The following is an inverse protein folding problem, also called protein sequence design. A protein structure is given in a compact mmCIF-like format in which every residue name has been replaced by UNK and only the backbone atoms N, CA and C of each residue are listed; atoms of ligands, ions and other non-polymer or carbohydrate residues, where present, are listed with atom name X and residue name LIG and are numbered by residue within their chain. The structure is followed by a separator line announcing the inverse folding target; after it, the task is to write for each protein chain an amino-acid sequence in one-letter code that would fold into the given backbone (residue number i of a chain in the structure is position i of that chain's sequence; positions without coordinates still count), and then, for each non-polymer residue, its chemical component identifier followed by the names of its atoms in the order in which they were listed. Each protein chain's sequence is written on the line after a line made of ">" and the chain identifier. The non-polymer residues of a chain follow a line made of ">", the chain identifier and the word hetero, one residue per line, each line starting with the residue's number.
data_IF_525112037060
#
_entry.id   IF_525112037060
#
_cell.length_a   1.000
_cell.length_b   1.000
_cell.length_c   1.000
_cell.angle_alpha   90.00
_cell.angle_beta   90.00
_cell.angle_gamma   90.00
#
_symmetry.space_group_name_H-M   'P 1'
#
loop_
_entity.id
_entity.type
_entity.pdbx_description
1 polymer ?
#
# COMPACT_ATOMS: atom_id res chain seq x y z
N UNK A 1 -11.52 31.81 -8.10
CA UNK A 1 -10.85 31.31 -9.00
C UNK A 1 -11.13 30.51 -10.08
N UNK A 2 -11.10 31.23 -10.80
CA UNK A 2 -10.84 30.31 -12.31
C UNK A 2 -11.30 28.49 -12.64
N UNK A 3 -12.40 28.22 -13.04
CA UNK A 3 -12.82 26.75 -12.79
C UNK A 3 -11.01 25.62 -13.61
N UNK A 4 -11.00 26.59 -14.45
CA UNK A 4 -9.86 26.62 -15.64
C UNK A 4 -8.25 26.33 -14.89
N UNK A 5 -8.50 26.96 -13.65
CA UNK A 5 -7.05 26.57 -13.07
C UNK A 5 -6.96 25.44 -11.77
N UNK A 6 -5.64 24.68 -12.00
CA UNK A 6 -5.37 23.84 -10.89
C UNK A 6 -4.81 24.49 -9.49
N UNK A 7 -5.27 23.99 -8.53
CA UNK A 7 -4.33 24.64 -7.68
C UNK A 7 -3.55 23.33 -6.92
N UNK A 8 -2.51 24.00 -7.25
CA UNK A 8 -0.98 23.04 -6.65
C UNK A 8 -0.43 24.03 -5.55
N UNK A 9 -0.15 23.02 -4.29
CA UNK A 9 0.55 23.51 -3.32
C UNK A 9 1.71 22.79 -3.06
N UNK A 10 2.82 23.39 -2.93
CA UNK A 10 4.58 23.13 -2.63
C UNK A 10 4.77 23.37 -1.42
N UNK A 11 4.83 22.52 -0.68
CA UNK A 11 5.89 22.76 0.61
C UNK A 11 7.42 23.31 0.48
N UNK A 12 7.46 24.12 1.41
CA UNK A 12 8.26 25.30 1.26
C UNK A 12 9.93 24.36 1.16
N UNK A 13 10.13 23.76 1.96
CA UNK A 13 11.42 22.77 2.29
C UNK A 13 11.73 21.90 0.96
N UNK A 14 10.76 22.37 0.11
CA UNK A 14 11.09 21.22 -1.42
C UNK A 14 11.13 22.23 -3.02
N UNK A 15 11.54 23.13 -2.71
CA UNK A 15 12.11 23.94 -3.62
C UNK A 15 13.62 23.83 -4.23
N UNK A 16 14.36 22.74 -3.96
CA UNK A 16 15.64 22.85 -4.75
C UNK A 16 15.33 20.82 -4.94
N UNK A 17 14.43 20.40 -5.30
CA UNK A 17 14.45 18.77 -5.42
C UNK A 17 13.47 19.09 -6.97
N UNK A 18 14.72 18.34 -7.76
CA UNK A 18 14.23 18.00 -9.39
C UNK A 18 12.78 17.20 -9.15
N UNK A 19 12.59 16.09 -7.94
CA UNK A 19 11.38 15.45 -8.66
C UNK A 19 10.37 16.40 -8.15
N UNK A 20 9.80 17.33 -7.41
CA UNK A 20 9.00 17.89 -7.66
C UNK A 20 8.71 19.25 -8.95
N UNK A 21 9.98 19.71 -9.14
CA UNK A 21 10.05 19.91 -10.78
C UNK A 21 9.02 19.06 -11.83
N UNK A 22 10.20 17.52 -11.77
CA UNK A 22 9.08 16.73 -12.76
C UNK A 22 7.84 16.37 -12.63
N UNK A 23 7.40 16.24 -10.98
CA UNK A 23 5.64 16.11 -11.09
C UNK A 23 4.88 17.51 -11.20
N UNK A 24 5.40 18.52 -11.20
CA UNK A 24 4.71 19.77 -11.41
C UNK A 24 4.56 19.86 -13.30
N UNK A 25 6.05 19.34 -13.45
CA UNK A 25 5.59 19.76 -14.91
C UNK A 25 4.82 18.44 -15.91
N UNK A 26 4.99 17.47 -14.99
CA UNK A 26 3.79 16.66 -15.26
C UNK A 26 2.00 16.94 -15.08
N UNK A 27 2.10 17.46 -14.70
CA UNK A 27 0.60 18.14 -14.16
C UNK A 27 0.63 19.14 -14.74
N UNK A 28 1.19 20.52 -15.10
CA UNK A 28 1.35 20.87 -15.98
C UNK A 28 0.76 20.95 -17.60
N UNK A 29 1.86 19.61 -17.96
CA UNK A 29 1.47 18.99 -19.35
C UNK A 29 0.06 18.68 -19.39
N UNK A 30 -0.64 17.73 -18.25
CA UNK A 30 -1.53 17.49 -18.66
C UNK A 30 -2.69 18.20 -18.25
N UNK A 31 -2.36 19.38 -17.49
CA UNK A 31 -3.86 20.44 -17.53
C UNK A 31 -3.54 21.03 -18.96
N UNK A 32 -2.42 21.42 -19.51
CA UNK A 32 -2.77 22.21 -20.83
C UNK A 32 -3.65 21.36 -21.83
N UNK A 33 -3.13 19.84 -22.18
CA UNK A 33 -3.93 19.33 -22.72
C UNK A 33 -5.71 19.58 -22.70
N UNK A 34 -6.12 19.29 -21.54
CA UNK A 34 -7.17 20.10 -21.32
C UNK A 34 -7.70 21.48 -21.10
N UNK A 35 -6.71 22.06 -21.69
CA UNK A 35 -7.13 23.78 -22.20
C UNK A 35 -6.99 24.64 -20.53
N UNK A 36 -6.31 23.85 -19.20
CA UNK A 36 -6.22 24.06 -18.02
C UNK A 36 -4.78 24.49 -17.76
N UNK A 37 -4.91 25.65 -16.50
CA UNK A 37 -3.51 26.04 -16.10
C UNK A 37 -3.22 25.80 -15.01
N UNK A 38 -1.88 25.18 -14.18
CA UNK A 38 -1.81 25.23 -12.73
C UNK A 38 -1.37 26.51 -12.62
N UNK A 39 -1.82 26.79 -11.06
CA UNK A 39 -1.41 27.96 -10.09
C UNK A 39 -0.44 27.42 -8.99
N UNK A 40 0.62 27.75 -8.94
CA UNK A 40 1.19 27.34 -7.68
C UNK A 40 1.11 28.16 -6.22
N UNK A 41 0.95 27.54 -5.03
CA UNK A 41 0.94 28.11 -3.90
C UNK A 41 2.55 27.50 -3.23
N UNK A 42 2.86 28.40 -2.84
CA UNK A 42 4.11 28.23 -1.57
C UNK A 42 3.93 28.00 0.10
N UNK A 43 2.59 28.68 0.04
CA UNK A 43 1.95 29.01 1.41
C UNK A 43 0.47 28.85 1.46
N UNK A 44 -0.04 27.08 2.47
CA UNK A 44 -0.75 26.43 2.72
C UNK A 44 -2.29 27.80 3.24
N UNK A 45 -2.22 28.88 4.23
CA UNK A 45 -2.32 30.31 4.07
C UNK A 45 -3.02 30.73 3.21
N UNK A 46 -2.17 30.69 2.08
CA UNK A 46 -2.68 31.98 0.51
C UNK A 46 -3.48 30.99 -0.27
N UNK A 47 -2.78 29.63 0.01
CA UNK A 47 -3.98 28.55 -1.01
C UNK A 47 -5.46 28.68 -0.42
N UNK A 48 -5.63 28.62 0.86
CA UNK A 48 -7.16 28.74 1.38
C UNK A 48 -7.30 29.70 1.56
N UNK A 49 -6.77 31.20 1.42
CA UNK A 49 -7.64 32.59 0.98
C UNK A 49 -8.10 32.52 -0.54
N UNK A 50 -7.30 31.52 -1.74
CA UNK A 50 -7.50 31.60 -2.89
C UNK A 50 -8.40 30.91 -3.07
N UNK A 51 -8.51 30.05 -2.81
CA UNK A 51 -8.78 28.59 -3.32
C UNK A 51 -10.59 28.53 -2.42
N UNK A 52 -11.45 28.34 -3.54
CA UNK A 52 -12.83 27.79 -2.75
C UNK A 52 -12.82 26.65 -1.90
N UNK A 53 -13.52 26.37 -0.84
CA UNK A 53 -13.61 25.22 -0.36
C UNK A 53 -14.03 23.70 -0.90
N UNK A 54 -14.88 24.43 -1.72
CA UNK A 54 -14.95 23.10 -2.68
C UNK A 54 -14.03 22.19 -3.55
N UNK A 55 -13.15 23.14 -3.72
CA UNK A 55 -12.38 22.80 -4.78
C UNK A 55 -11.09 21.58 -4.22
N UNK A 56 -10.56 20.86 -5.17
CA UNK A 56 -9.72 20.31 -4.33
C UNK A 56 -8.69 20.78 -4.77
N UNK A 57 -7.73 19.95 -3.84
CA UNK A 57 -5.83 20.87 -4.04
C UNK A 57 -4.84 19.81 -4.49
N UNK A 58 -4.55 19.83 -5.11
CA UNK A 58 -2.88 18.97 -5.29
C UNK A 58 -2.18 19.72 -4.27
N UNK A 59 -1.05 18.30 -3.79
CA UNK A 59 -0.08 19.06 -3.02
C UNK A 59 1.41 18.29 -2.62
N UNK A 60 2.20 18.65 -3.36
CA UNK A 60 3.39 18.12 -3.47
C UNK A 60 4.59 18.59 -2.28
N UNK A 61 4.93 17.59 -1.11
CA UNK A 61 5.54 17.65 -0.21
C UNK A 61 6.25 16.53 -0.23
N UNK A 62 7.79 16.82 1.16
CA UNK A 62 8.21 15.70 1.81
C UNK A 62 6.99 15.06 3.09
N UNK A 63 7.34 14.40 3.61
CA UNK A 63 6.76 13.24 4.75
C UNK A 63 7.54 14.65 5.99
N UNK A 64 7.18 16.05 6.30
CA UNK A 64 7.36 16.59 7.12
C UNK A 64 6.20 17.17 8.37
N UNK A 65 6.62 17.39 9.31
CA UNK A 65 5.59 18.08 10.75
C UNK A 65 4.62 19.01 9.68
N UNK A 66 5.30 20.00 9.30
CA UNK A 66 4.97 21.30 8.10
C UNK A 66 3.61 20.73 7.21
N UNK A 67 3.97 19.63 6.27
CA UNK A 67 3.26 19.17 5.57
C UNK A 67 2.21 18.63 6.23
N UNK A 68 2.45 17.61 7.19
CA UNK A 68 1.26 16.89 8.23
C UNK A 68 0.42 18.11 8.77
N UNK A 69 0.67 19.45 9.13
CA UNK A 69 -0.04 20.45 9.24
C UNK A 69 -0.94 21.59 8.21
N UNK A 70 -0.23 21.45 7.06
CA UNK A 70 -0.89 21.83 5.99
C UNK A 70 -2.26 20.88 5.41
N UNK A 71 -1.99 19.40 5.43
CA UNK A 71 -2.65 18.91 5.37
C UNK A 71 -3.86 18.69 6.23
N UNK A 72 -3.48 18.66 7.46
CA UNK A 72 -4.60 18.83 8.45
C UNK A 72 -5.50 20.11 8.10
N UNK A 73 -5.04 21.40 8.22
CA UNK A 73 -5.58 22.70 7.92
C UNK A 73 -6.25 22.56 6.77
N UNK A 74 -5.82 22.21 5.67
CA UNK A 74 -7.18 22.12 4.36
C UNK A 74 -7.95 20.81 4.69
N UNK A 75 -7.87 19.61 5.02
CA UNK A 75 -8.69 18.96 5.71
C UNK A 75 -10.14 18.87 6.64
N UNK A 76 -9.11 20.02 7.39
CA UNK A 76 -10.28 20.33 8.65
C UNK A 76 -11.15 21.35 7.84
N UNK A 77 -10.52 22.11 6.99
CA UNK A 77 -11.95 23.25 6.35
C UNK A 77 -12.92 22.41 5.56
N UNK A 78 -12.79 20.52 5.34
CA UNK A 78 -13.32 20.32 4.42
C UNK A 78 -13.23 19.60 2.89
N UNK A 79 -11.89 20.07 2.81
CA UNK A 79 -11.26 20.33 1.24
C UNK A 79 -11.16 18.80 1.18
N UNK A 80 -11.14 18.45 -0.19
CA UNK A 80 -10.37 16.80 -0.47
C UNK A 80 -9.04 17.49 -1.17
N UNK A 81 -7.90 16.50 -0.75
CA UNK A 81 -6.89 16.82 -0.88
C UNK A 81 -6.14 15.82 -2.07
N UNK A 82 -5.09 15.74 -2.90
CA UNK A 82 -4.73 14.64 -3.61
C UNK A 82 -2.83 15.04 -3.46
N UNK A 83 -2.58 13.91 -2.50
CA UNK A 83 -1.21 14.13 -2.80
C UNK A 83 -0.25 13.79 -3.20
N UNK A 84 0.80 14.42 -4.12
CA UNK A 84 1.39 13.71 -5.03
C UNK A 84 2.65 13.32 -4.92
N UNK A 85 3.06 11.76 -5.29
CA UNK A 85 4.20 11.32 -5.14
C UNK A 85 4.64 10.73 -3.44
N UNK A 86 3.73 10.65 -2.87
CA UNK A 86 3.60 10.04 -1.30
C UNK A 86 1.93 9.63 -1.29
N UNK A 87 1.99 7.90 -0.12
CA UNK A 87 0.95 7.39 -0.04
C UNK A 87 0.33 8.52 1.24
N UNK A 88 -1.41 8.26 0.45
CA UNK A 88 -2.29 9.21 1.18
C UNK A 88 -2.73 8.68 2.28
N UNK A 89 -2.84 7.00 2.45
CA UNK A 89 -3.52 6.59 3.31
C UNK A 89 -3.33 6.79 4.77
N UNK A 90 -2.12 6.94 5.09
CA UNK A 90 -1.77 7.34 6.75
C UNK A 90 -2.24 8.95 7.27
N UNK A 91 -3.02 9.54 5.80
CA UNK A 91 -3.36 11.20 6.06
C UNK A 91 -4.61 11.38 6.63
N UNK A 92 -5.70 10.24 6.64
CA UNK A 92 -6.87 10.67 6.67
C UNK A 92 -7.75 10.27 5.18
N UNK A 93 -9.27 10.14 5.44
CA UNK A 93 -10.10 9.67 4.47
C UNK A 93 -10.35 11.00 3.69
N UNK A 94 -9.66 12.43 3.33
CA UNK A 94 -10.06 13.03 2.73
C UNK A 94 -8.49 13.01 1.82
N UNK A 95 -7.60 12.60 2.03
CA UNK A 95 -6.53 12.95 1.32
C UNK A 95 -6.00 11.19 0.76
N UNK A 96 -6.35 11.76 -1.14
CA UNK A 96 -6.00 10.97 -1.96
C UNK A 96 -4.82 11.35 -2.15
N UNK A 97 -4.40 9.99 -3.10
CA UNK A 97 -2.74 10.20 -3.94
C UNK A 97 -2.59 9.69 -5.18
N UNK A 98 -1.40 10.08 -6.17
CA UNK A 98 -1.00 9.30 -6.91
C UNK A 98 0.57 9.24 -6.78
N UNK A 99 1.16 8.22 -6.46
CA UNK A 99 2.32 7.77 -5.91
C UNK A 99 2.99 6.19 -6.18
N UNK A 100 4.09 5.95 -6.60
CA UNK A 100 4.96 4.58 -6.93
C UNK A 100 4.55 3.70 -5.82
N UNK A 101 4.50 2.43 -6.40
CA UNK A 101 4.22 1.72 -5.00
C UNK A 101 5.66 1.31 -4.48
N UNK A 102 5.95 2.08 -3.80
CA UNK A 102 7.16 1.25 -2.90
C UNK A 102 7.39 -0.32 -2.57
N UNK A 103 6.52 -0.44 -1.65
CA UNK A 103 6.47 -2.24 -1.63
C UNK A 103 6.54 -3.25 -3.41
N UNK A 104 5.85 -2.89 -4.35
CA UNK A 104 6.18 -3.66 -5.57
C UNK A 104 7.50 -3.30 -5.98
N UNK A 105 8.15 -2.11 -6.02
CA UNK A 105 9.34 -1.84 -6.11
C UNK A 105 10.54 -2.39 -5.03
N UNK A 106 10.18 -2.16 -4.14
CA UNK A 106 11.44 -3.01 -3.01
C UNK A 106 11.06 -4.71 -3.37
N UNK A 107 9.93 -5.26 -3.53
CA UNK A 107 9.68 -6.42 -3.89
C UNK A 107 10.22 -7.17 -5.31
N UNK A 108 10.29 -6.20 -6.61
CA UNK A 108 10.77 -6.62 -7.64
C UNK A 108 12.91 -6.63 -7.61
N UNK A 109 12.92 -5.37 -6.49
CA UNK A 109 14.82 -5.25 -6.04
C UNK A 109 15.18 -6.86 -5.34
N UNK A 110 14.13 -6.93 -4.55
CA UNK A 110 14.72 -8.21 -3.90
C UNK A 110 14.80 -9.42 -5.06
N UNK A 111 13.70 -9.64 -5.30
CA UNK A 111 13.35 -10.56 -6.65
C UNK A 111 15.07 -10.49 -7.56
N UNK A 112 15.24 -9.35 -8.27
CA UNK A 112 16.20 -9.63 -8.93
C UNK A 112 17.71 -10.06 -8.07
N UNK A 113 18.02 -9.31 -7.28
CA UNK A 113 19.03 -10.03 -6.20
C UNK A 113 19.09 -11.22 -6.30
N UNK A 114 18.19 -11.77 -6.18
CA UNK A 114 17.30 -13.39 -5.73
C UNK A 114 18.18 -14.04 -6.94
N UNK A 115 17.85 -13.58 -7.97
CA UNK A 115 17.92 -14.22 -9.41
C UNK A 115 19.59 -13.97 -10.30
N UNK A 116 20.22 -13.17 -9.23
CA UNK A 116 22.13 -13.28 -9.41
C UNK A 116 22.65 -13.96 -7.87
N UNK A 117 21.21 -14.46 -7.84
CA UNK A 117 22.24 -15.37 -6.49
C UNK A 117 22.33 -15.18 -4.99
N UNK A 118 21.82 -13.58 -4.80
CA UNK A 118 22.19 -13.11 -3.76
C UNK A 118 21.03 -13.37 -2.59
N UNK A 119 21.09 -14.11 -1.68
CA UNK A 119 20.10 -14.45 -1.08
C UNK A 119 19.77 -13.58 0.62
N UNK A 120 21.18 -13.39 0.79
CA UNK A 120 21.30 -12.55 2.27
C UNK A 120 20.89 -10.98 2.15
N UNK A 121 20.27 -10.22 2.32
CA UNK A 121 20.03 -9.03 1.92
C UNK A 121 19.96 -8.30 3.02
N UNK A 122 20.47 -7.27 3.11
CA UNK A 122 20.24 -5.60 3.97
C UNK A 122 19.46 -4.77 3.34
N UNK A 123 18.87 -3.79 4.35
CA UNK A 123 18.33 -2.87 4.31
C UNK A 123 19.22 -2.18 4.83
N UNK A 124 19.89 -0.84 4.36
CA UNK A 124 20.73 0.29 5.31
C UNK A 124 20.48 1.68 4.77
N UNK A 125 20.59 2.25 5.97
CA UNK A 125 20.41 3.67 6.37
C UNK A 125 18.64 3.86 6.04
N UNK A 126 17.87 3.28 6.39
CA UNK A 126 16.25 3.63 6.54
C UNK A 126 16.23 4.29 7.72
N UNK A 127 15.31 5.52 7.42
CA UNK A 127 14.70 6.59 8.49
C UNK A 127 13.73 5.54 8.86
N UNK A 128 13.48 5.99 10.38
CA UNK A 128 12.75 5.28 11.18
C UNK A 128 11.61 5.90 11.11
N UNK A 129 11.30 7.27 10.80
CA UNK A 129 9.89 8.00 10.71
C UNK A 129 9.83 8.54 9.33
N UNK A 130 10.28 7.87 8.21
CA UNK A 130 10.04 7.77 6.81
C UNK A 130 8.77 6.72 6.46
N UNK A 131 7.46 7.01 6.07
CA UNK A 131 6.57 6.01 5.81
C UNK A 131 7.46 5.48 4.42
N UNK A 132 7.91 5.92 3.74
CA UNK A 132 8.03 5.71 2.29
C UNK A 132 9.72 4.37 2.21
N UNK A 133 10.52 4.28 3.45
CA UNK A 133 11.44 3.43 4.30
C UNK A 133 10.63 2.72 4.93
N UNK A 134 10.00 2.76 6.08
CA UNK A 134 8.82 1.86 6.18
C UNK A 134 8.44 1.00 5.44
N UNK A 135 7.50 1.16 4.39
CA UNK A 135 6.51 0.47 4.06
C UNK A 135 7.70 -0.39 2.81
N UNK A 136 9.13 0.07 2.88
CA UNK A 136 10.40 -0.76 2.25
C UNK A 136 10.86 -1.95 3.22
N UNK A 137 10.91 -1.37 4.20
CA UNK A 137 11.48 -2.47 5.55
C UNK A 137 10.43 -3.50 5.93
N UNK A 138 9.28 -2.76 5.53
CA UNK A 138 7.82 -4.05 6.16
C UNK A 138 7.74 -4.94 4.92
N UNK A 139 8.10 -4.83 3.58
CA UNK A 139 8.40 -5.76 2.26
C UNK A 139 9.55 -6.46 2.55
N UNK A 140 10.45 -6.23 3.23
CA UNK A 140 11.78 -7.30 3.37
C UNK A 140 11.36 -8.31 4.35
N UNK A 141 11.33 -7.18 5.71
CA UNK A 141 10.41 -8.42 6.84
C UNK A 141 9.31 -9.27 5.73
N UNK A 142 8.69 -9.12 5.63
CA UNK A 142 7.51 -10.34 5.01
C UNK A 142 8.30 -10.99 4.14
N UNK A 143 9.41 -10.77 3.43
CA UNK A 143 9.82 -11.95 2.39
C UNK A 143 10.76 -12.59 3.29
N UNK A 144 11.87 -12.13 4.42
CA UNK A 144 12.66 -12.52 5.52
C UNK A 144 11.66 -13.57 6.06
N UNK A 145 10.81 -13.15 6.85
CA UNK A 145 9.84 -14.48 7.26
C UNK A 145 9.21 -15.19 6.10
N UNK A 146 8.74 -15.13 5.60
CA UNK A 146 8.58 -16.34 4.84
C UNK A 146 9.45 -17.05 3.99
N UNK A 147 10.27 -16.81 4.39
CA UNK A 147 11.37 -17.47 4.33
C UNK A 147 12.56 -18.27 4.70
N UNK A 148 11.42 -18.42 6.60
CA UNK A 148 11.67 -18.96 7.51
C UNK A 148 12.80 -18.06 8.52
N UNK A 149 13.09 -16.81 8.65
CA UNK A 149 14.14 -16.30 9.49
C UNK A 149 13.12 -15.66 10.30
N UNK A 150 13.99 -15.99 11.14
CA UNK A 150 13.44 -15.73 13.38
C UNK A 150 13.60 -14.09 13.25
N UNK A 151 14.53 -13.33 12.93
CA UNK A 151 14.99 -12.44 13.14
C UNK A 151 14.97 -11.65 11.99
N UNK A 152 13.97 -10.88 11.39
CA UNK A 152 14.11 -10.07 9.70
C UNK A 152 14.33 -8.47 10.16
N UNK A 153 15.02 -8.47 11.42
CA UNK A 153 14.85 -7.01 11.96
C UNK A 153 16.43 -6.65 11.90
N UNK A 154 17.61 -7.75 11.74
CA UNK A 154 18.80 -8.23 11.89
C UNK A 154 18.98 -7.69 10.51
N UNK A 155 18.36 -7.32 9.46
CA UNK A 155 18.90 -7.09 8.55
C UNK A 155 18.34 -5.76 7.96
N UNK A 156 18.25 -5.06 8.87
CA UNK A 156 17.44 -3.64 8.51
C UNK A 156 18.48 -2.56 9.28
N UNK A 157 18.64 -1.53 8.80
CA UNK A 157 19.89 -0.74 10.01
C UNK A 157 19.34 0.50 9.32
N UNK A 158 18.67 1.22 10.35
CA UNK A 158 18.63 2.47 10.76
C UNK A 158 19.33 3.26 11.33
N UNK A 159 19.18 4.83 10.53
CA UNK A 159 19.66 5.90 11.37
C UNK A 159 19.05 6.78 12.13
N UNK A 160 19.42 7.65 12.81
CA UNK A 160 18.23 8.86 13.92
C UNK A 160 18.79 9.95 13.12
N UNK A 161 20.08 10.26 13.21
CA UNK A 161 20.77 11.59 12.89
C UNK A 161 21.53 11.77 11.85
N UNK A 162 22.33 10.74 11.50
CA UNK A 162 23.75 10.69 10.41
C UNK A 162 23.49 8.76 10.03
N UNK A 163 23.52 9.48 8.23
CA UNK A 163 23.38 7.95 7.67
C UNK A 163 24.73 7.10 7.95
N UNK A 164 25.57 7.56 8.52
CA UNK A 164 26.96 6.95 8.87
C UNK A 164 26.79 6.08 10.36
N UNK A 165 25.55 6.56 11.07
CA UNK A 165 25.37 5.31 12.45
C UNK A 165 25.05 4.32 11.77
N UNK A 166 24.25 4.09 10.90
CA UNK A 166 23.51 2.82 9.51
C UNK A 166 24.73 1.84 9.10
N UNK A 167 25.83 2.70 8.78
CA UNK A 167 26.99 2.72 7.92
C UNK A 167 27.83 1.51 9.08
N UNK A 168 28.52 2.24 10.45
CA UNK A 168 28.91 1.76 11.11
C UNK A 168 28.30 0.10 11.90
N UNK A 169 27.31 0.42 11.80
CA UNK A 169 26.63 -1.02 12.13
C UNK A 169 26.57 -2.02 11.11
N UNK A 170 26.19 -1.74 10.33
CA UNK A 170 25.80 -2.31 9.10
C UNK A 170 27.52 -3.53 8.77
N UNK A 171 29.03 -2.07 9.18
CA UNK A 171 30.13 -2.63 9.15
C UNK A 171 30.43 -3.40 9.75
N UNK A 172 29.98 -3.86 11.16
CA UNK A 172 30.22 -4.74 12.13
C UNK A 172 29.38 -6.24 11.32
N UNK A 173 28.35 -6.27 10.59
CA UNK A 173 28.21 -8.00 10.03
C UNK A 173 27.80 -7.66 8.60
N UNK A 174 28.64 -6.79 7.90
CA UNK A 174 28.83 -6.94 6.47
C UNK A 174 28.78 -8.59 5.71
N UNK A 175 29.79 -8.81 6.53
CA UNK A 175 30.01 -10.12 5.86
C UNK A 175 28.66 -11.49 6.20
N UNK A 176 28.03 -11.05 6.78
CA UNK A 176 26.38 -11.74 6.67
C UNK A 176 25.58 -11.49 5.82
N UNK A 177 25.72 -10.86 4.69
CA UNK A 177 25.01 -9.97 3.91
C UNK A 177 25.99 -10.28 2.32
N UNK A 178 24.87 -10.53 1.20
CA UNK A 178 25.61 -10.68 -0.03
C UNK A 178 25.38 -9.63 -1.04
N UNK A 179 24.23 -8.59 -0.86
CA UNK A 179 23.59 -7.76 -1.27
C UNK A 179 23.05 -6.55 -0.58
N UNK A 180 22.88 -5.43 -0.20
CA UNK A 180 22.75 -3.98 -0.13
C UNK A 180 21.22 -3.57 -0.58
N UNK A 181 20.55 -3.00 0.07
CA UNK A 181 19.64 -1.98 -0.72
C UNK A 181 19.72 -0.60 -0.32
N UNK A 182 19.53 0.22 -0.41
CA UNK A 182 19.60 1.79 0.19
C UNK A 182 18.57 2.00 -0.26
N UNK A 183 17.67 3.57 0.74
CA UNK A 183 16.17 4.13 0.39
C UNK A 183 16.32 4.62 -0.80
N UNK A 184 18.00 5.21 -1.00
CA UNK A 184 17.70 6.14 -1.97
C UNK A 184 19.28 6.18 -2.95
N UNK A 185 19.25 6.92 -4.01
CA UNK A 185 20.35 6.85 -4.39
C UNK A 185 21.79 7.68 -3.87
N UNK A 186 21.22 8.99 -3.47
CA UNK A 186 22.29 9.37 -2.61
C UNK A 186 22.79 8.87 -1.06
N UNK A 187 22.09 7.54 -0.33
CA UNK A 187 22.54 6.90 0.68
C UNK A 187 23.29 6.37 -0.25
N UNK A 188 22.75 5.06 -1.58
CA UNK A 188 23.57 4.53 -2.23
C UNK A 188 24.76 4.99 -2.43
N UNK A 189 25.78 6.21 -3.07
CA UNK A 189 26.56 7.09 -3.36
C UNK A 189 27.75 6.59 -2.25
N UNK A 190 26.98 7.53 -0.67
CA UNK A 190 27.46 7.55 0.79
C UNK A 190 28.33 5.82 0.88
N UNK A 191 27.29 5.31 0.82
CA UNK A 191 27.85 3.48 1.28
C UNK A 191 28.81 3.00 0.41
N UNK A 192 28.68 3.38 -1.19
CA UNK A 192 30.24 3.06 -2.03
C UNK A 192 30.95 3.44 -1.42
N UNK A 193 31.16 5.13 -1.05
CA UNK A 193 32.23 5.44 -0.48
C UNK A 193 32.69 5.23 0.59
N UNK A 194 31.70 4.94 1.37
CA UNK A 194 32.10 4.16 3.10
C UNK A 194 32.71 2.86 2.83
N UNK A 195 32.07 2.22 1.75
CA UNK A 195 32.70 0.08 1.78
C UNK A 195 34.24 1.02 0.77
N UNK A 196 34.05 1.68 -0.09
CA UNK A 196 35.74 1.82 -0.49
C UNK A 196 36.29 1.99 1.00
N UNK A 197 36.02 3.20 1.68
CA UNK A 197 37.36 3.00 2.57
C UNK A 197 37.52 2.57 3.57
N UNK A 198 36.93 1.27 3.75
CA UNK A 198 36.77 0.22 4.44
C UNK A 198 37.31 -1.28 3.21
N UNK A 199 37.70 -1.19 2.67
CA UNK A 199 38.21 -1.87 1.72
C UNK A 199 37.02 -2.86 0.90
N UNK A 200 35.65 -2.89 1.23
CA UNK A 200 34.69 -3.97 0.83
C UNK A 200 34.84 -3.06 -0.87
N UNK A 201 35.06 -4.49 -1.35
CA UNK A 201 34.58 -3.98 -3.28
C UNK A 201 32.96 -4.14 -3.30
N UNK A 202 32.91 -3.12 -4.93
CA UNK A 202 31.69 -3.42 -4.99
C UNK A 202 31.37 -3.17 -6.39
N UNK A 203 31.14 -4.51 -7.54
CA UNK A 203 30.27 -5.08 -6.44
C UNK A 203 30.62 -6.53 -6.17
N UNK A 204 31.88 -7.01 -5.95
CA UNK A 204 32.56 -8.20 -6.19
C UNK A 204 32.70 -8.99 -4.44
N UNK A 205 32.47 -7.98 -3.83
CA UNK A 205 32.24 -8.53 -1.95
C UNK A 205 31.01 -8.53 -1.50
N UNK A 206 30.15 -7.02 -2.32
CA UNK A 206 28.63 -6.79 -2.10
C UNK A 206 28.18 -6.47 -3.09
N UNK A 207 26.52 -6.58 -3.47
CA UNK A 207 26.32 -6.00 -4.15
C UNK A 207 25.22 -5.35 -3.74
N UNK A 208 24.91 -3.67 -4.69
CA UNK A 208 24.30 -2.55 -3.73
C UNK A 208 23.10 -1.96 -4.97
N UNK A 209 22.32 -1.83 -4.25
CA UNK A 209 21.02 -1.41 -5.11
C UNK A 209 20.14 -0.58 -4.38
N UNK A 210 19.56 0.97 -5.41
CA UNK A 210 19.03 1.67 -4.68
C UNK A 210 17.67 1.88 -5.58
N UNK A 211 16.93 3.15 -5.25
CA UNK A 211 15.42 3.85 -5.59
C UNK A 211 15.90 5.54 -6.18
N UNK A 212 15.20 5.58 -7.27
CA UNK A 212 14.84 6.64 -7.85
C UNK A 212 16.05 7.50 -9.47
N UNK A 213 16.85 6.66 -9.69
CA UNK A 213 17.51 6.79 -10.39
C UNK A 213 17.88 8.81 -11.21
N UNK A 214 18.66 8.63 -9.97
CA UNK A 214 18.95 10.16 -9.92
C UNK A 214 20.15 10.10 -10.61
N UNK A 215 20.60 11.52 -11.25
CA UNK A 215 21.60 11.51 -12.27
C UNK A 215 23.30 10.59 -11.57
N UNK A 216 23.36 11.14 -10.02
CA UNK A 216 24.41 10.75 -9.29
C UNK A 216 24.33 9.42 -9.38
N UNK A 217 23.65 8.31 -9.89
CA UNK A 217 23.74 7.11 -10.00
C UNK A 217 24.48 6.41 -11.26
N UNK A 218 24.63 7.21 -11.81
CA UNK A 218 24.84 7.04 -13.65
C UNK A 218 26.57 7.60 -13.68
N UNK A 219 26.83 8.60 -12.54
CA UNK A 219 28.25 9.21 -12.27
C UNK A 219 28.87 8.44 -11.34
N UNK A 220 28.81 7.77 -10.76
CA UNK A 220 29.41 7.21 -9.44
C UNK A 220 30.37 6.21 -9.93
N UNK A 221 31.02 5.53 -9.24
CA UNK A 221 31.72 4.16 -9.29
C UNK A 221 32.17 3.64 -8.64
N UNK A 222 31.12 2.25 -8.57
CA UNK A 222 30.63 1.36 -9.88
C UNK A 222 29.15 2.24 -9.84
N UNK A 223 28.73 2.84 -11.20
CA UNK A 223 27.29 3.46 -11.44
C UNK A 223 26.35 2.29 -10.71
N UNK A 224 25.17 2.75 -10.08
CA UNK A 224 24.34 2.10 -8.91
C UNK A 224 23.13 1.75 -9.96
N UNK A 225 23.03 0.13 -9.84
CA UNK A 225 21.44 -0.11 -10.26
C UNK A 225 20.98 0.23 -9.03
N UNK A 226 19.64 0.79 -9.76
CA UNK A 226 18.10 1.17 -9.12
C UNK A 226 16.58 0.93 -9.82
N UNK A 227 15.96 1.20 -8.92
CA UNK A 227 14.24 1.29 -9.54
C UNK A 227 14.16 2.63 -9.65
N UNK A 228 14.38 2.73 -11.13
CA UNK A 228 13.68 4.31 -11.80
C UNK A 228 12.38 4.16 -11.88
N UNK A 229 11.89 5.64 -11.41
CA UNK A 229 10.84 6.52 -11.11
C UNK A 229 10.28 7.34 -12.60
N UNK A 230 9.23 6.96 -12.91
CA UNK A 230 8.64 8.30 -13.68
C UNK A 230 7.60 9.17 -12.90
N UNK A 231 8.51 9.93 -12.42
CA UNK A 231 8.12 11.11 -11.44
C UNK A 231 6.96 12.36 -12.51
N UNK A 232 7.35 12.49 -13.89
CA UNK A 232 6.55 13.12 -14.20
C UNK A 232 5.28 12.44 -14.72
N UNK A 233 5.31 10.85 -14.75
CA UNK A 233 4.11 10.21 -15.18
C UNK A 233 3.25 10.49 -13.33
N UNK A 234 3.88 10.75 -12.62
CA UNK A 234 2.86 10.89 -11.46
C UNK A 234 2.53 12.06 -11.19
N UNK A 235 3.28 12.68 -11.86
CA UNK A 235 2.52 14.35 -12.14
C UNK A 235 1.08 14.17 -12.65
N UNK A 236 1.15 13.40 -14.17
CA UNK A 236 0.19 13.18 -15.05
C UNK A 236 -1.16 12.61 -14.11
N UNK A 237 -1.13 11.70 -13.60
CA UNK A 237 -1.93 10.43 -13.08
C UNK A 237 -2.19 11.55 -11.85
N UNK A 238 -1.18 11.99 -10.91
CA UNK A 238 -1.86 13.70 -10.39
C UNK A 238 -3.13 13.88 -10.90
N UNK A 239 -2.49 14.78 -11.87
CA UNK A 239 -3.78 15.29 -12.59
C UNK A 239 -5.34 14.78 -13.08
N UNK A 240 -5.15 13.66 -13.69
CA UNK A 240 -6.26 12.69 -13.94
C UNK A 240 -6.58 12.25 -12.59
N UNK A 241 -6.54 11.93 -11.58
CA UNK A 241 -6.47 11.79 -10.08
C UNK A 241 -7.81 12.74 -9.74
N UNK A 242 -7.25 14.40 -9.53
CA UNK A 242 -7.98 15.61 -9.50
C UNK A 242 -8.83 16.23 -10.09
N UNK A 243 -8.50 16.01 -11.43
CA UNK A 243 -9.92 15.91 -12.32
C UNK A 243 -11.15 15.22 -12.24
N UNK A 244 -10.99 13.63 -11.59
CA UNK A 244 -11.93 12.74 -10.75
C UNK A 244 -13.01 13.51 -9.47
N UNK A 245 -11.78 13.90 -8.72
CA UNK A 245 -12.08 14.04 -7.62
C UNK A 245 -13.20 15.09 -7.89
N UNK A 246 -12.43 16.37 -8.92
CA UNK A 246 -13.58 17.82 -8.81
C UNK A 246 -14.97 17.29 -9.62
N UNK A 247 -14.54 16.35 -10.41
CA UNK A 247 -16.14 15.84 -10.92
C UNK A 247 -16.85 15.54 -9.52
N UNK A 248 -16.38 15.07 -8.43
CA UNK A 248 -16.82 14.39 -7.84
C UNK A 248 -17.31 14.91 -5.99
N UNK A 249 -16.95 16.24 -6.19
CA UNK A 249 -16.84 16.61 -5.28
C UNK A 249 -17.94 16.42 -3.88
N UNK A 250 -18.91 16.37 -4.18
CA UNK A 250 -19.49 16.29 -3.30
C UNK A 250 -19.86 14.70 -2.84
N UNK A 251 -19.51 13.95 -3.08
CA UNK A 251 -18.98 11.95 -3.06
C UNK A 251 -17.56 12.48 -2.26
N UNK A 252 -17.55 11.74 -1.09
CA UNK A 252 -16.60 11.62 0.05
C UNK A 252 -15.13 10.47 -0.17
N UNK A 253 -15.08 10.44 -1.82
CA UNK A 253 -14.45 9.00 -2.09
C UNK A 253 -12.90 9.70 -1.84
N UNK A 254 -12.12 8.28 -1.84
CA UNK A 254 -10.37 8.95 -1.76
C UNK A 254 -10.39 7.39 -2.55
N UNK A 255 -9.05 8.26 -3.93
CA UNK A 255 -7.95 7.58 -4.52
C UNK A 255 -6.87 7.53 -4.49
N UNK A 256 -6.59 6.31 -4.59
CA UNK A 256 -5.06 5.80 -4.55
C UNK A 256 -4.66 5.16 -5.71
N UNK A 257 -4.05 6.23 -6.72
CA UNK A 257 -3.21 5.62 -7.95
C UNK A 257 -1.94 5.51 -8.04
N UNK A 258 -1.31 3.96 -7.93
CA UNK A 258 -0.02 3.62 -7.96
C UNK A 258 0.76 3.26 -9.12
N UNK A 259 1.79 4.33 -9.20
CA UNK A 259 2.19 4.08 -10.72
C UNK A 259 3.64 3.53 -10.86
N UNK A 260 4.02 2.64 -11.75
CA UNK A 260 5.06 1.38 -11.87
C UNK A 260 6.33 2.29 -11.67
N UNK A 261 7.36 1.63 -11.22
CA UNK A 261 8.91 1.61 -11.12
C UNK A 261 9.51 0.32 -12.22
N UNK A 262 10.50 0.80 -12.73
CA UNK A 262 11.41 0.35 -13.43
C UNK A 262 12.86 0.01 -12.85
N UNK A 263 13.36 -1.46 -13.09
CA UNK A 263 14.37 -1.90 -12.85
C UNK A 263 15.62 -0.91 -13.52
N UNK A 264 16.44 -0.78 -13.48
CA UNK A 264 18.04 -0.11 -13.98
C UNK A 264 18.95 -0.82 -13.69
N UNK A 265 19.40 -1.97 -14.18
CA UNK A 265 20.59 -2.81 -13.68
C UNK A 265 21.98 -1.80 -14.15
N UNK A 266 22.96 -1.89 -13.42
CA UNK A 266 24.54 -1.27 -13.39
C UNK A 266 25.09 -1.98 -13.03
N UNK A 267 26.57 -1.35 -12.86
CA UNK A 267 27.63 -2.35 -12.62
C UNK A 267 27.50 -2.41 -10.69
N UNK A 268 27.07 -2.05 -9.99
CA UNK A 268 26.90 -2.00 -8.82
C UNK A 268 26.14 -3.68 -8.16
N UNK A 269 25.65 -4.37 -9.10
CA UNK A 269 25.04 -5.55 -9.10
C UNK A 269 25.88 -6.21 -10.41
N UNK A 270 27.39 -5.94 -11.13
CA UNK A 270 27.91 -6.37 -11.94
C UNK A 270 27.23 -6.51 -13.23
N UNK A 271 26.27 -5.63 -13.52
CA UNK A 271 25.76 -5.71 -15.00
C UNK A 271 24.64 -6.93 -14.97
N UNK A 272 24.43 -7.90 -14.42
CA UNK A 272 23.98 -9.15 -14.53
C UNK A 272 22.26 -9.00 -14.83
N UNK A 273 22.04 -9.01 -15.80
CA UNK A 273 21.03 -8.79 -16.64
C UNK A 273 19.92 -10.08 -16.76
N UNK A 274 19.25 -10.56 -15.55
CA UNK A 274 18.14 -11.38 -15.60
C UNK A 274 16.99 -10.93 -15.99
N UNK A 275 16.07 -11.93 -16.69
CA UNK A 275 14.52 -11.32 -17.46
C UNK A 275 13.99 -10.93 -15.79
N UNK A 276 13.56 -9.98 -15.23
CA UNK A 276 12.72 -9.86 -13.79
C UNK A 276 11.01 -9.97 -14.82
N UNK A 277 10.85 -10.80 -14.75
CA UNK A 277 8.86 -11.00 -15.00
C UNK A 277 8.35 -10.25 -14.33
N UNK A 278 7.93 -9.22 -14.72
CA UNK A 278 6.98 -8.11 -14.02
C UNK A 278 5.35 -8.63 -13.53
N UNK A 279 5.26 -10.04 -14.30
CA UNK A 279 3.92 -10.68 -13.84
C UNK A 279 4.24 -11.47 -12.54
N UNK A 280 5.60 -11.70 -11.90
CA UNK A 280 6.25 -12.84 -11.17
C UNK A 280 6.39 -11.79 -9.81
N UNK A 281 6.45 -10.30 -9.50
CA UNK A 281 6.60 -9.63 -8.33
C UNK A 281 5.26 -10.25 -7.42
N UNK A 282 5.05 -11.37 -7.58
CA UNK A 282 4.20 -11.44 -6.40
C UNK A 282 5.37 -12.09 -5.38
N UNK A 283 4.88 -11.25 -3.82
CA UNK A 283 5.75 -11.64 -3.01
C UNK A 283 5.46 -13.02 -2.53
N UNK A 284 4.17 -13.56 -2.90
CA UNK A 284 2.68 -14.39 -2.28
C UNK A 284 3.28 -15.84 -2.80
N UNK A 285 3.76 -16.69 -2.45
CA UNK A 285 4.06 -17.80 -2.59
C UNK A 285 3.12 -18.34 -3.79
N UNK A 286 3.15 -18.96 -4.79
CA UNK A 286 1.94 -19.05 -5.66
C UNK A 286 1.52 -20.61 -5.22
N UNK A 287 1.82 -21.30 -4.24
CA UNK A 287 1.16 -22.57 -3.44
C UNK A 287 0.13 -22.09 -2.28
N UNK A 288 -0.15 -20.53 -2.46
CA UNK A 288 -0.86 -20.27 -1.61
C UNK A 288 -2.23 -20.79 -1.59
N UNK A 289 -2.62 -22.02 -1.36
CA UNK A 289 -3.84 -22.62 -1.18
C UNK A 289 -4.45 -22.08 0.18
N UNK A 290 -5.45 -21.71 -0.54
CA UNK A 290 -6.22 -20.53 1.20
C UNK A 290 -5.60 -20.26 2.02
N UNK A 291 -5.13 -19.54 2.91
CA UNK A 291 -3.84 -19.53 3.69
C UNK A 291 -4.80 -20.24 5.22
N UNK A 292 -3.95 -21.12 5.91
CA UNK A 292 -4.56 -21.42 7.44
C UNK A 292 -5.79 -21.21 7.89
N UNK A 293 -5.99 -20.12 7.75
CA UNK A 293 -7.23 -19.34 8.26
C UNK A 293 -8.59 -20.05 7.52
N UNK A 294 -8.26 -20.28 6.15
CA UNK A 294 -9.37 -20.53 5.40
C UNK A 294 -9.72 -22.08 5.48
N UNK A 295 -9.00 -22.97 6.49
CA UNK A 295 -8.23 -24.09 6.63
C UNK A 295 -9.13 -24.30 7.61
N UNK A 296 -8.62 -23.08 8.99
CA UNK A 296 -9.68 -23.27 10.22
C UNK A 296 -10.76 -24.31 10.05
N UNK A 297 -10.83 -25.34 11.28
CA UNK A 297 -12.18 -25.95 10.82
C UNK A 297 -13.29 -25.18 11.72
N UNK A 298 -12.90 -23.87 12.38
CA UNK A 298 -13.94 -23.09 13.16
C UNK A 298 -14.62 -21.93 12.22
N UNK A 299 -13.46 -21.71 11.36
CA UNK A 299 -13.78 -20.59 10.59
C UNK A 299 -14.60 -21.21 9.19
N UNK A 300 -14.11 -22.54 9.20
CA UNK A 300 -15.15 -22.92 8.01
C UNK A 300 -16.75 -23.05 8.86
N UNK A 301 -16.92 -23.46 9.33
CA UNK A 301 -18.18 -23.49 10.26
C UNK A 301 -19.04 -21.96 10.23
N UNK A 302 -18.56 -20.48 10.48
CA UNK A 302 -18.71 -19.76 10.44
C UNK A 302 -18.84 -19.34 8.94
N UNK A 303 -17.91 -19.16 7.98
CA UNK A 303 -18.22 -19.66 6.93
C UNK A 303 -19.34 -20.22 5.98
N UNK A 304 -19.87 -21.45 6.59
CA UNK A 304 -20.90 -22.20 6.36
C UNK A 304 -22.14 -21.49 6.41
N UNK A 305 -22.51 -20.98 8.00
CA UNK A 305 -23.41 -20.32 8.41
C UNK A 305 -23.37 -18.73 7.79
N UNK A 306 -22.81 -18.07 7.32
CA UNK A 306 -22.30 -16.68 6.63
C UNK A 306 -23.56 -17.49 5.21
N UNK A 307 -22.57 -18.08 5.42
CA UNK A 307 -23.38 -18.39 3.41
C UNK A 307 -24.15 -18.93 3.27
N UNK A 308 -24.85 -19.61 4.67
CA UNK A 308 -27.03 -19.89 4.41
C UNK A 308 -27.49 -18.69 4.86
N UNK A 309 -26.79 -17.49 5.52
CA UNK A 309 -27.47 -16.33 6.03
C UNK A 309 -27.59 -15.70 4.68
N UNK A 310 -26.69 -15.22 3.89
CA UNK A 310 -26.62 -14.61 2.86
C UNK A 310 -27.64 -15.31 1.81
N UNK A 311 -27.85 -16.23 1.62
CA UNK A 311 -28.67 -17.11 0.75
C UNK A 311 -30.10 -17.00 1.27
N UNK A 312 -30.60 -16.36 2.56
CA UNK A 312 -31.96 -16.51 2.75
C UNK A 312 -32.49 -15.19 2.68
N UNK A 313 -33.84 -14.87 2.12
CA UNK A 313 -34.36 -14.04 2.13
C UNK A 313 -34.93 -13.50 3.46
N UNK A 314 -35.46 -12.49 3.82
CA UNK A 314 -35.93 -11.90 5.57
C UNK A 314 -36.53 -13.21 6.19
N UNK A 315 -37.75 -13.46 5.18
CA UNK A 315 -38.15 -14.46 5.95
C UNK A 315 -38.18 -15.85 6.00
N UNK A 316 -37.13 -16.27 5.20
CA UNK A 316 -36.05 -17.63 5.87
C UNK A 316 -35.09 -16.87 7.19
N UNK A 317 -34.77 -16.17 7.38
CA UNK A 317 -33.95 -15.60 8.45
C UNK A 317 -34.64 -15.84 9.65
N UNK A 318 -35.96 -14.71 9.81
CA UNK A 318 -37.19 -15.35 10.40
C UNK A 318 -37.18 -16.70 10.65
N UNK A 319 -37.35 -17.52 9.95
CA UNK A 319 -37.47 -18.59 10.32
C UNK A 319 -36.25 -19.07 10.66
N UNK A 320 -35.29 -19.15 10.01
CA UNK A 320 -33.79 -19.57 11.09
C UNK A 320 -33.82 -19.19 12.83
N UNK A 321 -34.41 -17.75 13.12
CA UNK A 321 -34.37 -17.27 14.33
C UNK A 321 -35.34 -18.12 15.28
N UNK A 322 -36.14 -18.63 14.54
CA UNK A 322 -37.46 -18.91 15.27
C UNK A 322 -37.20 -20.47 15.94
N UNK A 323 -35.85 -21.10 14.87
CA UNK A 323 -35.84 -22.65 15.12
C UNK A 323 -34.53 -22.39 15.76
N UNK A 324 -34.32 -21.27 15.94
CA UNK A 324 -32.85 -21.12 17.45
C UNK A 324 -33.08 -20.65 18.47
N UNK A 325 -34.48 -20.09 18.53
CA UNK A 325 -35.27 -20.04 20.15
C UNK A 325 -35.98 -21.06 20.08
N UNK A 326 -36.03 -22.50 19.54
CA UNK A 326 -36.42 -23.78 20.13
C UNK A 326 -37.70 -23.57 19.46
N UNK A 327 -38.31 -22.82 18.69
CA UNK A 327 -40.04 -23.43 18.44
C UNK A 327 -40.12 -24.03 17.33
N UNK A 328 -41.57 -24.82 18.12
CA UNK A 328 -42.08 -25.58 17.05
C UNK A 328 -42.34 -24.94 15.64
N UNK A 329 -42.20 -25.81 14.48
CA UNK A 329 -42.91 -25.45 13.56
C UNK A 329 -44.07 -25.13 13.12
N UNK A 330 -44.71 -25.67 14.05
CA UNK A 330 -46.84 -24.14 13.83
C UNK A 330 -46.61 -23.44 14.82
N UNK A 331 -45.81 -23.32 15.75
CA UNK A 331 -45.62 -21.62 16.43
C UNK A 331 -44.81 -20.87 15.66
N UNK A 332 -43.77 -21.29 14.66
CA UNK A 332 -42.91 -20.50 14.04
C UNK A 332 -44.07 -20.03 12.54
N UNK A 333 -44.89 -21.51 11.81
CA UNK A 333 -45.73 -20.77 10.85
C UNK A 333 -47.31 -19.91 11.33
N UNK A 334 -47.49 -20.08 12.64
CA UNK A 334 -48.29 -19.19 12.87
C UNK A 334 -48.08 -17.71 13.23
N UNK A 335 -46.18 -17.57 13.66
CA UNK A 335 -46.02 -16.35 14.17
C UNK A 335 -45.64 -15.56 12.59
N UNK A 336 -45.28 -16.00 11.90
CA UNK A 336 -44.95 -15.65 10.56
C UNK A 336 -46.47 -15.39 9.14
N UNK A 337 -47.69 -16.10 9.87
CA UNK A 337 -48.59 -15.89 8.93
C UNK A 337 -48.35 -16.60 7.80
N UNK A 338 -47.80 -18.18 7.63
CA UNK A 338 -47.06 -19.07 6.63
C UNK A 338 -47.90 -20.32 6.75
N UNK A 339 -48.17 -20.67 5.70
CA UNK A 339 -48.64 -22.11 5.77
C UNK A 339 -47.31 -23.03 6.11
N UNK A 340 -48.09 -24.76 6.30
CA UNK A 340 -46.67 -25.37 7.10
C UNK A 340 -46.31 -25.95 5.38
N UNK A 341 -46.99 -26.01 4.24
CA UNK A 341 -46.38 -26.44 3.06
C UNK A 341 -44.98 -25.07 2.75
N UNK A 342 -45.30 -24.18 3.12
CA UNK A 342 -44.34 -22.53 2.63
C UNK A 342 -42.79 -23.17 3.66
N UNK A 343 -43.43 -23.14 4.91
CA UNK A 343 -42.15 -23.22 5.71
C UNK A 343 -41.15 -24.18 5.52
N UNK A 344 -41.92 -25.35 4.92
CA UNK A 344 -41.36 -26.83 4.66
C UNK A 344 -40.59 -26.90 3.49
N UNK A 345 -40.96 -25.74 2.53
CA UNK A 345 -40.46 -25.53 1.02
C UNK A 345 -39.06 -24.80 1.80
N UNK A 346 -38.92 -23.79 2.61
CA UNK A 346 -38.26 -22.42 2.95
C UNK A 346 -37.23 -23.92 3.53
N UNK A 347 -37.27 -24.21 5.03
CA UNK A 347 -36.64 -25.02 5.18
C UNK A 347 -35.42 -25.86 4.52
N UNK A 348 -36.13 -26.61 3.31
CA UNK A 348 -35.25 -27.28 2.90
C UNK A 348 -34.03 -26.53 2.12
N UNK A 349 -34.30 -25.09 1.59
CA UNK A 349 -33.38 -24.66 1.32
C UNK A 349 -32.78 -23.88 2.26
N UNK A 350 -32.99 -23.65 3.13
CA UNK A 350 -32.46 -23.38 4.31
C UNK A 350 -31.37 -24.43 4.53
N UNK A 351 -32.21 -25.26 4.96
CA UNK A 351 -30.88 -26.80 5.13
C UNK A 351 -29.62 -26.79 4.02
N UNK A 352 -30.15 -26.94 2.64
CA UNK A 352 -29.41 -26.81 1.46
C UNK A 352 -28.85 -25.85 1.89
N UNK A 353 -28.46 -24.73 1.86
CA UNK A 353 -27.64 -23.47 1.83
C UNK A 353 -26.54 -23.58 3.51
N UNK A 354 -26.90 -24.11 4.41
CA UNK A 354 -26.70 -24.25 5.46
C UNK A 354 -25.79 -25.32 5.42
N UNK A 355 -25.85 -26.52 4.08
CA UNK A 355 -25.02 -27.55 3.89
C UNK A 355 -25.33 -28.59 5.20
N UNK A 356 -26.39 -28.73 5.36
CA UNK A 356 -27.07 -29.35 6.97
C UNK A 356 -28.63 -30.56 5.99
N UNK A 357 -28.25 -31.61 6.64
CA UNK A 357 -29.55 -32.52 6.77
C UNK A 357 -30.68 -31.95 7.46
N UNK A 358 -30.81 -31.56 8.51
CA UNK A 358 -31.96 -31.93 9.45
C UNK A 358 -31.91 -30.10 10.17
N UNK A 359 -32.87 -30.06 11.01
CA UNK A 359 -33.14 -28.81 12.01
C UNK A 359 -32.04 -29.36 13.20
N UNK A 360 -31.97 -30.62 13.62
CA UNK A 360 -30.81 -30.55 14.88
C UNK A 360 -29.18 -30.22 14.41
N UNK A 361 -29.17 -30.64 12.97
CA UNK A 361 -27.42 -30.47 12.59
C UNK A 361 -27.53 -28.79 12.54
N UNK A 362 -28.51 -27.88 12.08
CA UNK A 362 -28.50 -26.50 11.82
C UNK A 362 -28.29 -26.20 13.39
N UNK A 363 -29.36 -26.42 14.05
CA UNK A 363 -29.09 -25.81 15.58
C UNK A 363 -27.80 -26.07 16.24
N UNK A 364 -27.03 -27.46 15.60
CA UNK A 364 -26.10 -27.62 16.40
C UNK A 364 -24.83 -26.82 15.54
N UNK A 365 -24.80 -26.48 14.56
CA UNK A 365 -24.28 -25.43 13.84
C UNK A 365 -23.59 -24.17 14.31
N UNK A 366 -25.26 -23.57 14.26
CA UNK A 366 -25.68 -22.24 14.69
C UNK A 366 -25.41 -21.93 16.25
N UNK A 367 -25.43 -22.78 17.14
CA UNK A 367 -25.51 -22.85 18.66
C UNK A 367 -23.78 -22.95 19.07
N UNK A 368 -22.99 -23.21 18.29
CA UNK A 368 -21.91 -23.30 18.59
C UNK A 368 -21.18 -21.66 18.86
N UNK A 369 -21.66 -20.70 18.35
CA UNK A 369 -21.43 -19.26 18.19
C UNK A 369 -22.88 -18.54 18.62
N UNK A 370 -23.78 -18.72 18.58
CA UNK A 370 -24.69 -18.31 18.72
C UNK A 370 -25.61 -18.51 20.14
N UNK A 371 -25.34 -18.21 21.13
CA UNK A 371 -25.46 -18.43 22.83
C UNK A 371 -27.01 -17.58 23.22
N UNK A 372 -26.84 -16.62 23.24
CA UNK A 372 -28.09 -15.73 23.12
C UNK A 372 -29.33 -15.19 22.17
N UNK A 373 -30.33 -14.83 22.72
CA UNK A 373 -31.48 -14.27 22.03
C UNK A 373 -31.34 -13.42 20.16
N UNK A 374 -31.64 -14.14 19.25
CA UNK A 374 -31.65 -13.47 18.42
C UNK A 374 -32.21 -12.68 17.89
N UNK A 375 -32.11 -11.43 17.55
CA UNK A 375 -32.57 -10.63 16.43
C UNK A 375 -32.18 -10.74 14.86
N UNK A 376 -32.71 -12.15 14.32
CA UNK A 376 -32.81 -11.99 13.17
C UNK A 376 -34.73 -11.52 12.60
#
# INVERSE_FOLDING_TARGET
>A
MDERIVPVLWDEDCFSSSIYKQMTQGIAAAAAQSQRSIQIFTSCQQMMQAVPRNRTVIVIGYETPKLQDSLTALTGQGRQVLLAGLDGERFGSRVSSASPSRRRATAMLIQYLLSCGKERIALVACGDRSVNDMMRCETLRSFLLSRGCKNPDDSIFYYQNYVEESFNRFYEHWQEFDAVICPNDYVALCLIRFCQEKGIRIPEDLYLAAFSDRMVSRFCWPDITTMSIDFAGVGDCSYQAWGFLEAHCDEHLQIQITTPSRLVVRQSTANEIHPTDDSNAIIYDSNFEGGPFYADPTIAKVMQIENCLVQCDPLSQQIVGGLLDGKTYDAISESLFISRSTLNYRLKKVFNAAGVSNRKELETLFGEFFTEKHNF
#
